data_IF_007750686705
#
_entry.id   IF_007750686705
#
_cell.length_a   1.000
_cell.length_b   1.000
_cell.length_c   1.000
_cell.angle_alpha   90.00
_cell.angle_beta   90.00
_cell.angle_gamma   90.00
#
_symmetry.space_group_name_H-M   'P 1'
#
loop_
_entity.id
_entity.type
_entity.pdbx_description
1 polymer ?
#
# COMPACT_ATOMS: atom_id res chain seq x y z
N UNK A 1 -22.54 -6.75 13.21
CA UNK A 1 -22.22 -7.44 11.80
C UNK A 1 -20.80 -7.33 12.51
N UNK A 2 -19.85 -8.42 12.00
CA UNK A 2 -18.34 -8.35 12.45
C UNK A 2 -17.91 -7.65 11.24
N UNK A 3 -16.75 -6.86 11.51
CA UNK A 3 -16.15 -6.10 10.86
C UNK A 3 -15.36 -6.86 9.83
N UNK A 4 -15.34 -6.33 8.31
CA UNK A 4 -14.96 -7.31 7.59
C UNK A 4 -13.33 -6.25 6.88
N UNK A 5 -12.76 -6.96 6.33
CA UNK A 5 -11.18 -6.27 5.93
C UNK A 5 -11.41 -6.79 4.65
N UNK A 6 -10.36 -6.31 3.83
CA UNK A 6 -9.94 -6.77 2.75
C UNK A 6 -8.70 -5.68 2.19
N UNK A 7 -7.89 -7.34 1.47
CA UNK A 7 -6.44 -6.47 1.02
C UNK A 7 -7.13 -5.69 0.20
N UNK A 8 -5.94 -4.56 -0.40
CA UNK A 8 -6.32 -3.36 -1.49
C UNK A 8 -5.33 -3.66 -2.43
N UNK A 9 -5.17 -4.67 -3.11
CA UNK A 9 -4.14 -4.94 -4.68
C UNK A 9 -4.37 -4.19 -5.86
N UNK A 10 -3.28 -3.63 -6.62
CA UNK A 10 -3.59 -3.15 -7.98
C UNK A 10 -4.24 -4.08 -8.79
N UNK A 11 -5.25 -3.89 -9.70
CA UNK A 11 -5.73 -4.46 -10.55
C UNK A 11 -5.15 -4.21 -11.49
N UNK A 12 -3.86 -5.27 -12.22
CA UNK A 12 -3.16 -5.33 -12.84
C UNK A 12 -4.07 -5.93 -14.49
N UNK A 13 -3.70 -4.48 -15.46
CA UNK A 13 -4.89 -4.79 -16.82
C UNK A 13 -3.12 -4.66 -17.86
N UNK A 14 -3.70 -5.09 -18.83
CA UNK A 14 -2.73 -4.96 -19.94
C UNK A 14 -2.80 -2.97 -20.03
N UNK A 15 -1.85 -2.26 -20.64
CA UNK A 15 -1.82 -1.12 -21.61
C UNK A 15 -2.47 0.24 -20.60
N UNK A 16 -2.09 -0.35 -19.29
CA UNK A 16 -1.78 0.74 -17.76
C UNK A 16 -0.55 1.29 -17.50
N UNK A 17 -0.30 2.46 -17.53
CA UNK A 17 1.10 2.91 -17.39
C UNK A 17 1.92 2.40 -15.79
N UNK A 18 3.22 2.40 -16.14
CA UNK A 18 4.06 1.37 -15.03
C UNK A 18 5.00 2.64 -14.38
N UNK A 19 5.03 3.14 -13.40
CA UNK A 19 5.41 3.95 -12.40
C UNK A 19 6.68 3.29 -11.72
N UNK A 20 7.79 4.33 -11.85
CA UNK A 20 9.33 3.99 -10.93
C UNK A 20 9.09 4.76 -10.08
N UNK A 21 10.42 4.14 -9.26
CA UNK A 21 10.66 5.26 -8.26
C UNK A 21 10.95 6.55 -8.21
N UNK A 22 10.07 7.05 -7.07
CA UNK A 22 10.30 8.59 -7.15
C UNK A 22 11.59 8.69 -6.84
N UNK A 23 11.96 10.19 -7.35
CA UNK A 23 13.32 10.94 -7.09
C UNK A 23 12.82 12.50 -6.29
N UNK A 24 13.62 13.04 -5.84
CA UNK A 24 13.76 14.41 -5.19
C UNK A 24 14.07 15.48 -6.10
N UNK A 25 13.93 16.50 -6.00
CA UNK A 25 14.55 17.96 -7.23
C UNK A 25 15.80 17.86 -6.96
N UNK A 26 17.10 16.90 -6.32
CA UNK A 26 18.03 17.05 -6.96
C UNK A 26 17.82 15.77 -7.97
N UNK A 27 17.24 15.04 -8.51
CA UNK A 27 16.81 14.31 -9.32
C UNK A 27 17.63 13.05 -8.68
N UNK A 28 17.71 12.40 -7.34
CA UNK A 28 17.96 11.56 -6.70
C UNK A 28 17.19 10.48 -6.01
N UNK A 29 17.08 9.44 -6.58
CA UNK A 29 16.51 8.46 -6.19
C UNK A 29 16.42 8.47 -4.61
N UNK A 30 15.35 7.36 -4.12
CA UNK A 30 15.16 7.40 -2.28
C UNK A 30 15.65 6.25 -2.15
N UNK A 31 16.91 6.23 -1.38
CA UNK A 31 17.89 5.55 -0.56
C UNK A 31 17.30 3.82 -0.59
N UNK A 32 16.24 3.99 0.23
CA UNK A 32 15.51 3.38 0.54
C UNK A 32 13.68 2.56 0.00
N UNK A 33 13.38 2.16 -1.16
CA UNK A 33 12.16 2.29 -1.94
C UNK A 33 10.92 1.79 -0.97
N UNK A 34 11.78 0.92 -0.24
CA UNK A 34 10.76 0.22 0.97
C UNK A 34 10.25 1.26 2.20
N UNK A 35 10.45 2.34 2.19
CA UNK A 35 10.54 3.29 3.48
C UNK A 35 9.00 3.64 3.36
N UNK A 36 8.28 3.63 2.75
CA UNK A 36 6.84 4.05 2.16
C UNK A 36 6.01 3.14 2.72
N UNK A 37 5.83 1.94 2.72
CA UNK A 37 5.15 0.66 2.96
C UNK A 37 5.97 0.48 4.53
N UNK A 38 6.77 0.81 5.29
CA UNK A 38 7.57 0.50 6.75
C UNK A 38 6.00 0.51 7.60
N UNK A 39 5.22 0.80 7.46
CA UNK A 39 3.59 1.07 7.79
C UNK A 39 3.99 2.11 9.37
N UNK A 40 4.58 3.24 8.98
CA UNK A 40 5.07 4.07 9.66
C UNK A 40 5.20 5.88 9.38
N UNK A 41 4.57 6.63 9.75
CA UNK A 41 5.02 8.12 9.00
C UNK A 41 6.29 8.33 8.74
N UNK A 42 6.69 8.41 7.17
CA UNK A 42 8.11 9.21 6.56
C UNK A 42 7.73 10.72 6.71
N UNK A 43 9.72 11.01 6.41
CA UNK A 43 9.93 12.24 6.58
C UNK A 43 10.21 12.37 5.26
N UNK A 44 9.67 13.23 4.14
CA UNK A 44 10.52 13.46 2.99
C UNK A 44 10.74 15.34 2.46
N UNK A 45 11.91 15.31 2.39
CA UNK A 45 12.57 16.44 2.14
C UNK A 45 12.08 17.01 0.47
N UNK A 46 11.67 18.39 0.65
CA UNK A 46 11.21 18.46 -0.88
C UNK A 46 10.24 17.91 -1.63
N UNK A 47 9.94 17.99 -2.53
CA UNK A 47 9.18 17.83 -3.52
C UNK A 47 9.20 16.21 -4.28
N UNK A 48 8.10 15.53 -4.28
CA UNK A 48 9.26 14.27 -4.87
C UNK A 48 8.03 13.71 -6.30
N UNK A 49 8.99 13.59 -7.48
CA UNK A 49 8.49 13.50 -8.99
C UNK A 49 8.60 11.56 -8.98
N UNK A 50 7.13 11.02 -9.46
CA UNK A 50 7.29 9.66 -9.90
C UNK A 50 7.59 9.37 -11.57
N UNK A 51 8.20 9.13 -11.80
CA UNK A 51 8.55 8.90 -13.41
C UNK A 51 7.52 7.31 -13.91
N UNK A 52 6.99 8.00 -15.36
CA UNK A 52 6.28 6.87 -15.76
C UNK A 52 7.60 6.03 -16.56
N UNK A 53 7.85 4.83 -16.23
CA UNK A 53 8.64 4.28 -17.16
C UNK A 53 7.90 3.29 -18.24
N UNK A 54 6.89 2.87 -18.21
CA UNK A 54 5.97 2.65 -19.68
C UNK A 54 4.93 3.45 -19.65
N UNK A 55 4.52 4.43 -20.30
CA UNK A 55 3.40 5.08 -20.53
C UNK A 55 2.62 3.63 -21.19
N UNK A 56 1.43 4.31 -20.63
CA UNK A 56 0.01 3.87 -20.61
C UNK A 56 -1.16 5.28 -19.97
N UNK A 57 -2.34 3.81 -20.47
CA UNK A 57 -3.64 4.42 -19.41
C UNK A 57 -3.46 5.05 -17.99
N UNK A 58 -3.64 6.18 -17.88
CA UNK A 58 -3.41 6.57 -16.01
C UNK A 58 -4.48 5.37 -15.66
N UNK A 59 -4.11 4.80 -13.96
CA UNK A 59 -5.15 4.68 -13.29
C UNK A 59 -5.15 5.00 -12.36
N UNK A 60 -6.17 5.47 -11.28
CA UNK A 60 -6.36 6.29 -10.03
C UNK A 60 -6.13 5.75 -8.82
N UNK A 61 -5.77 4.09 -8.83
CA UNK A 61 -4.49 3.79 -7.93
C UNK A 61 -3.46 2.87 -8.63
N UNK A 62 -2.39 3.20 -8.22
CA UNK A 62 -1.36 1.91 -8.75
C UNK A 62 -0.60 1.73 -8.14
N UNK A 63 0.67 1.10 -7.96
CA UNK A 63 2.12 0.63 -7.05
C UNK A 63 3.42 1.13 -8.31
N UNK A 64 4.20 1.74 -7.72
CA UNK A 64 5.45 1.73 -8.14
C UNK A 64 6.32 0.45 -8.14
N UNK A 65 6.84 -0.19 -9.11
CA UNK A 65 7.34 -0.84 -9.43
C UNK A 65 8.43 -1.80 -8.15
N UNK A 66 8.92 -0.59 -7.99
CA UNK A 66 10.29 -1.02 -6.61
C UNK A 66 9.55 -0.24 -5.82
N UNK A 67 9.61 -1.30 -4.30
CA UNK A 67 8.95 -0.86 -2.76
C UNK A 67 7.70 -0.61 -2.93
N UNK A 68 6.75 -0.67 -3.85
CA UNK A 68 5.27 -1.28 -4.11
C UNK A 68 4.71 -0.25 -3.24
N UNK A 69 4.84 0.81 -3.26
CA UNK A 69 4.17 2.25 -2.54
C UNK A 69 3.15 2.36 -3.50
N UNK A 70 1.86 2.52 -2.80
CA UNK A 70 0.56 3.05 -3.55
C UNK A 70 1.14 4.47 -3.95
N UNK A 71 0.48 4.52 -5.19
CA UNK A 71 0.53 5.97 -5.57
C UNK A 71 -1.03 5.84 -6.20
N UNK A 72 -1.33 7.42 -5.99
CA UNK A 72 -3.24 7.33 -5.78
C UNK A 72 -3.71 9.08 -6.22
N UNK A 73 -4.89 8.76 -6.67
CA UNK A 73 -5.30 9.58 -7.43
C UNK A 73 -6.22 10.57 -6.62
N UNK A 74 -6.02 12.34 -6.93
CA UNK A 74 -6.70 12.73 -5.57
C UNK A 74 -8.14 12.76 -4.86
N UNK A 75 -9.18 11.53 -5.84
CA UNK A 75 -10.17 11.44 -5.47
C UNK A 75 -10.13 10.66 -4.53
N UNK A 76 -9.41 9.32 -4.56
CA UNK A 76 -9.37 8.31 -3.66
C UNK A 76 -8.34 9.42 -2.08
N UNK A 77 -7.40 10.04 -2.19
CA UNK A 77 -6.76 10.89 -1.38
C UNK A 77 -8.08 11.71 -0.39
N UNK A 78 -9.20 12.21 -1.49
CA UNK A 78 -10.31 12.51 -0.19
C UNK A 78 -11.06 11.80 0.84
N UNK A 79 -10.95 10.60 -0.20
CA UNK A 79 -11.62 8.91 0.96
C UNK A 79 -11.07 9.23 1.66
N UNK A 80 -9.45 8.83 1.63
CA UNK A 80 -9.01 8.52 2.71
C UNK A 80 -8.34 9.75 3.60
N UNK A 81 -8.76 10.81 3.39
CA UNK A 81 -8.81 11.57 4.39
C UNK A 81 -9.83 12.20 5.23
N UNK A 82 -11.20 11.79 4.38
CA UNK A 82 -12.10 11.64 5.40
C UNK A 82 -12.81 10.62 6.49
N UNK A 83 -12.36 9.76 6.23
CA UNK A 83 -12.71 8.67 6.56
C UNK A 83 -11.46 7.95 7.31
N UNK A 84 -10.42 8.18 7.35
CA UNK A 84 -9.00 7.04 7.85
C UNK A 84 -7.67 8.29 8.20
N UNK A 85 -7.94 9.58 8.31
CA UNK A 85 -7.18 10.58 7.97
C UNK A 85 -5.82 10.49 9.49
N UNK A 86 -6.28 9.38 10.45
CA UNK A 86 -5.00 9.03 11.60
C UNK A 86 -4.84 7.70 11.36
N UNK A 87 -4.93 7.00 9.80
CA UNK A 87 -4.08 5.69 9.59
C UNK A 87 -3.49 6.09 8.37
N UNK A 88 -3.55 7.18 7.57
CA UNK A 88 -2.95 6.99 6.61
C UNK A 88 -1.85 8.64 6.08
N UNK A 89 -0.52 8.43 5.84
CA UNK A 89 0.10 9.57 5.14
C UNK A 89 -0.12 9.84 3.97
N UNK A 90 -0.73 11.32 3.20
CA UNK A 90 -0.44 11.32 2.16
C UNK A 90 0.67 12.53 1.79
N UNK A 91 1.59 12.06 0.24
CA UNK A 91 2.44 12.84 0.37
C UNK A 91 2.28 13.27 -1.39
N UNK A 92 2.38 14.59 -1.70
CA UNK A 92 2.05 14.77 -2.84
C UNK A 92 3.12 14.55 -3.82
N UNK A 93 2.31 14.33 -4.92
CA UNK A 93 4.01 13.63 -5.99
C UNK A 93 3.64 14.10 -7.03
N UNK A 94 4.14 14.58 -8.03
CA UNK A 94 4.51 15.17 -9.56
C UNK A 94 4.49 14.01 -10.14
N UNK A 95 3.71 13.61 -11.06
CA UNK A 95 3.76 12.49 -12.35
C UNK A 95 3.94 13.25 -13.68
N UNK A 96 4.78 13.44 -14.38
CA UNK A 96 5.22 14.16 -15.83
C UNK A 96 3.83 13.75 -16.44
N UNK A 97 3.20 15.20 -16.94
CA UNK A 97 1.79 15.74 -17.48
C UNK A 97 0.40 15.39 -16.44
N UNK A 98 0.44 14.94 -15.33
CA UNK A 98 -0.58 14.63 -14.46
C UNK A 98 -0.11 14.93 -13.16
N UNK A 99 0.48 16.77 -13.57
CA UNK A 99 0.80 17.95 -12.18
C UNK A 99 -0.44 17.40 -10.99
N UNK A 100 -0.10 17.57 -9.67
CA UNK A 100 -0.87 17.90 -8.72
C UNK A 100 -2.54 17.02 -9.04
N UNK A 101 -2.23 15.81 -9.35
CA UNK A 101 -3.35 14.31 -9.48
C UNK A 101 -3.39 13.76 -8.54
N UNK A 102 -1.90 13.64 -7.94
CA UNK A 102 -1.51 12.19 -7.32
C UNK A 102 -0.67 12.29 -6.10
N UNK A 103 -0.81 10.96 -5.15
CA UNK A 103 -0.25 11.42 -3.77
C UNK A 103 0.73 10.03 -3.51
N UNK A 104 1.58 9.61 -3.06
CA UNK A 104 2.01 8.55 -2.57
C UNK A 104 1.07 8.32 -0.76
N UNK A 105 0.87 6.78 -0.94
CA UNK A 105 -0.12 6.51 0.08
C UNK A 105 1.05 6.04 0.83
N UNK A 106 1.08 6.28 2.67
CA UNK A 106 1.83 5.64 3.14
C UNK A 106 0.62 5.69 4.18
N UNK A 107 0.51 3.88 4.48
CA UNK A 107 -0.32 3.55 5.40
C UNK A 107 0.64 3.74 7.12
N UNK A 108 0.27 4.08 8.39
CA UNK A 108 0.70 4.92 9.43
C UNK A 108 0.77 4.07 10.71
N UNK A 109 -0.09 2.74 10.42
CA UNK A 109 -0.57 1.25 11.14
C UNK A 109 0.06 -0.02 10.25
N UNK A 110 1.20 -0.07 11.59
CA UNK A 110 1.53 -1.64 10.99
C UNK A 110 1.21 -2.55 12.43
N UNK A 111 -0.24 -3.54 12.25
CA UNK A 111 -0.72 -4.31 13.02
C UNK A 111 -0.37 -5.83 13.58
N UNK A 112 0.17 -6.54 13.96
CA UNK A 112 -0.25 -8.07 13.95
C UNK A 112 -1.19 -8.70 14.29
N UNK A 113 -1.58 -8.92 13.21
CA UNK A 113 -3.00 -9.17 13.00
C UNK A 113 -3.50 -10.67 12.36
N UNK A 114 -2.26 -11.06 10.98
CA UNK A 114 -2.53 -12.79 10.58
C UNK A 114 -2.44 -13.12 11.43
N UNK A 115 -3.80 -13.89 10.94
CA UNK A 115 -4.14 -15.56 11.46
C UNK A 115 -3.07 -16.57 10.73
N UNK A 116 -2.52 -17.00 11.49
CA UNK A 116 -1.35 -18.16 10.67
C UNK A 116 -1.88 -19.82 10.99
N UNK A 117 -2.95 -19.71 11.45
CA UNK A 117 -3.48 -20.76 11.47
C UNK A 117 -4.84 -21.01 10.49
N UNK A 118 -5.42 -20.35 10.38
CA UNK A 118 -6.48 -19.33 9.29
C UNK A 118 -6.23 -19.72 8.32
N UNK A 119 -4.85 -19.04 7.91
CA UNK A 119 -3.76 -18.41 6.44
C UNK A 119 -3.44 -19.92 6.26
N UNK A 120 -3.43 -19.84 4.44
CA UNK A 120 -2.64 -20.67 3.85
C UNK A 120 -1.27 -20.54 3.28
N UNK A 121 -0.52 -21.56 3.03
CA UNK A 121 0.91 -20.90 2.68
C UNK A 121 1.81 -20.25 3.56
N UNK A 122 1.83 -20.03 4.73
CA UNK A 122 2.63 -19.22 6.12
C UNK A 122 3.90 -20.10 5.87
N UNK A 123 4.48 -19.41 5.24
CA UNK A 123 6.22 -19.74 5.98
C UNK A 123 6.55 -18.53 5.98
N UNK A 124 7.84 -19.27 7.01
CA UNK A 124 9.12 -18.20 7.92
C UNK A 124 10.54 -17.77 7.51
N UNK A 125 10.85 -16.76 7.39
CA UNK A 125 12.31 -16.94 7.67
C UNK A 125 12.98 -17.62 8.12
N UNK A 126 13.87 -18.38 7.93
CA UNK A 126 14.72 -19.62 9.15
C UNK A 126 15.97 -19.18 9.04
N UNK A 127 17.03 -20.22 9.83
CA UNK A 127 18.29 -19.35 10.21
C UNK A 127 19.20 -19.87 8.35
N UNK A 128 18.15 -21.26 7.89
CA UNK A 128 18.84 -21.96 6.68
C UNK A 128 18.48 -21.10 5.29
N UNK A 129 18.10 -19.97 5.52
CA UNK A 129 17.95 -18.86 3.88
C UNK A 129 18.64 -17.68 4.59
N UNK A 130 19.54 -17.83 4.92
CA UNK A 130 21.02 -17.19 4.99
C UNK A 130 20.47 -15.33 5.07
N UNK A 131 19.34 -15.26 5.61
CA UNK A 131 19.00 -13.83 6.15
C UNK A 131 18.57 -13.60 7.59
N UNK A 132 19.91 -13.50 8.40
CA UNK A 132 19.67 -13.35 9.75
C UNK A 132 18.71 -12.37 10.58
N UNK A 133 18.31 -11.20 9.62
CA UNK A 133 17.60 -10.09 9.98
C UNK A 133 16.17 -10.52 10.01
N UNK A 134 15.93 -11.03 9.10
CA UNK A 134 14.35 -11.84 8.87
C UNK A 134 13.82 -12.60 9.31
N UNK A 135 14.96 -13.64 10.29
CA UNK A 135 14.42 -14.95 11.17
C UNK A 135 13.09 -14.64 12.14
N UNK A 136 11.71 -14.92 11.71
CA UNK A 136 10.59 -15.14 12.01
C UNK A 136 9.85 -13.76 11.46
N UNK A 137 9.84 -13.68 10.52
CA UNK A 137 9.16 -12.71 9.72
C UNK A 137 8.29 -13.44 8.75
N UNK A 138 7.28 -13.42 8.01
CA UNK A 138 6.87 -14.04 7.18
C UNK A 138 7.29 -14.01 5.75
N UNK A 139 7.74 -14.90 5.19
CA UNK A 139 8.98 -15.16 4.06
C UNK A 139 7.43 -15.86 2.69
N UNK A 140 6.32 -16.14 3.12
CA UNK A 140 4.82 -16.21 2.04
C UNK A 140 3.67 -16.42 2.91
N UNK A 141 3.07 -15.89 2.43
CA UNK A 141 0.82 -16.16 3.27
C UNK A 141 0.21 -16.38 1.72
N UNK A 142 -0.06 -17.69 1.32
CA UNK A 142 -0.92 -17.50 -0.35
C UNK A 142 -2.40 -17.31 -0.42
N UNK A 143 -2.63 -16.95 1.21
CA UNK A 143 -4.12 -17.21 1.38
C UNK A 143 -4.62 -16.31 2.53
N UNK A 144 -3.87 -14.97 3.00
CA UNK A 144 -4.19 -14.54 4.13
C UNK A 144 -5.35 -14.38 4.34
N UNK A 145 -5.70 -14.80 5.88
CA UNK A 145 -6.47 -14.29 6.68
C UNK A 145 -5.92 -13.82 8.34
N UNK A 146 -7.03 -12.74 8.94
CA UNK A 146 -6.42 -12.08 10.05
C UNK A 146 -7.86 -11.98 11.44
N UNK A 147 -6.71 -12.11 12.10
CA UNK A 147 -7.50 -11.77 13.54
C UNK A 147 -7.79 -10.13 13.91
N UNK A 148 -9.41 -10.13 13.31
CA UNK A 148 -10.00 -9.32 13.56
C UNK A 148 -9.63 -8.52 15.24
N UNK A 149 -9.83 -9.41 16.17
CA UNK A 149 -9.57 -8.67 17.46
C UNK A 149 -8.64 -7.84 17.52
N UNK A 150 -7.51 -8.14 16.91
CA UNK A 150 -6.31 -7.22 17.15
C UNK A 150 -5.90 -5.92 16.30
N UNK A 151 -7.36 -5.88 15.24
CA UNK A 151 -7.05 -4.40 14.33
C UNK A 151 -7.61 -2.83 15.20
N UNK A 152 -8.14 -3.91 16.13
CA UNK A 152 -8.65 -1.84 16.57
C UNK A 152 -9.82 -1.53 15.98
N UNK A 153 -9.43 0.24 16.01
CA UNK A 153 -10.45 1.17 14.93
C UNK A 153 -9.90 1.23 13.97
N UNK A 154 -8.83 0.71 13.60
CA UNK A 154 -7.94 0.86 12.22
C UNK A 154 -8.54 0.84 10.92
N UNK A 155 -8.94 1.61 10.14
CA UNK A 155 -9.65 1.53 8.92
C UNK A 155 -8.83 1.28 7.60
N UNK A 156 -7.54 1.41 7.54
CA UNK A 156 -6.07 1.33 6.79
C UNK A 156 -5.23 1.03 7.53
N UNK A 157 -4.14 -0.06 7.40
CA UNK A 157 -3.15 -0.46 7.93
C UNK A 157 -2.42 -1.42 6.76
N UNK A 158 -0.74 -1.76 7.93
CA UNK A 158 -0.25 -3.12 6.98
C UNK A 158 -0.28 -3.96 7.96
N UNK A 159 -0.66 -5.23 7.61
CA UNK A 159 0.40 -6.52 8.21
C UNK A 159 1.77 -6.54 8.77
N UNK A 160 2.22 -6.68 9.88
CA UNK A 160 3.44 -6.79 10.85
C UNK A 160 3.98 -8.21 10.15
N UNK A 161 4.98 -8.12 9.53
CA UNK A 161 6.00 -9.15 8.68
C UNK A 161 5.19 -9.27 7.46
N UNK A 162 3.86 -8.79 6.94
CA UNK A 162 3.73 -8.64 5.42
C UNK A 162 3.43 -7.34 4.87
N UNK A 163 4.38 -6.67 5.15
CA UNK A 163 4.46 -5.17 4.75
C UNK A 163 3.69 -4.80 3.07
N UNK A 164 4.06 -6.08 2.33
CA UNK A 164 3.34 -5.74 1.05
C UNK A 164 2.06 -5.50 0.44
N UNK A 165 1.15 -5.65 1.61
CA UNK A 165 -0.01 -6.19 1.76
C UNK A 165 -0.72 -4.84 2.66
N UNK A 166 -2.23 -4.43 1.65
CA UNK A 166 -2.65 -2.87 2.41
C UNK A 166 -3.86 -3.23 2.59
N UNK A 167 -4.25 -3.27 3.72
CA UNK A 167 -5.60 -4.19 4.47
C UNK A 167 -6.40 -2.80 4.42
N UNK A 168 -7.99 -2.84 4.34
CA UNK A 168 -8.83 -1.65 4.43
C UNK A 168 -9.78 -2.46 5.32
N UNK A 169 -10.41 -1.93 6.02
CA UNK A 169 -12.38 -2.07 6.10
C UNK A 169 -13.08 -1.78 5.31
N UNK A 170 -14.22 -2.34 5.45
CA UNK A 170 -15.44 -2.70 4.30
C UNK A 170 -16.43 -1.82 4.48
N UNK A 171 -16.28 -0.77 5.46
CA UNK A 171 -16.61 0.65 5.28
C UNK A 171 -15.44 1.83 4.11
N UNK A 172 -14.59 1.74 4.31
CA UNK A 172 -13.46 2.16 3.86
C UNK A 172 -13.60 1.73 1.98
N UNK A 173 -13.40 0.53 1.77
CA UNK A 173 -13.51 -0.50 0.80
C UNK A 173 -14.79 0.16 -0.36
N UNK A 174 -15.83 0.41 0.86
CA UNK A 174 -17.38 0.61 -0.19
C UNK A 174 -17.18 2.25 -0.25
N UNK A 175 -16.60 3.21 0.62
CA UNK A 175 -16.05 4.68 0.38
C UNK A 175 -15.33 4.51 -1.00
N UNK A 176 -14.47 4.06 -1.47
CA UNK A 176 -13.55 3.83 -2.03
C UNK A 176 -14.14 3.32 -3.54
N UNK A 177 -14.74 2.42 -3.55
CA UNK A 177 -15.47 1.94 -4.22
C UNK A 177 -16.67 3.32 -4.98
N UNK A 178 -17.43 3.28 -4.37
CA UNK A 178 -18.39 4.79 -4.60
C UNK A 178 -17.54 5.83 -5.63
N UNK A 179 -16.66 6.10 -5.59
CA UNK A 179 -15.55 6.80 -6.25
C UNK A 179 -15.47 6.44 -7.67
N UNK A 180 -15.66 5.00 -8.07
CA UNK A 180 -15.67 4.69 -9.69
C UNK A 180 -14.26 4.91 -10.26
N UNK A 181 -13.04 5.01 -9.15
CA UNK A 181 -11.63 4.70 -9.59
C UNK A 181 -11.49 3.81 -10.07
N UNK A 182 -10.81 3.48 -10.87
CA UNK A 182 -9.71 2.41 -11.24
C UNK A 182 -7.96 1.96 -10.83
N UNK A 183 -8.13 0.94 -11.09
CA UNK A 183 -6.83 0.18 -10.50
C UNK A 183 -7.01 -0.50 -9.14
N UNK A 184 -8.29 -0.46 -8.69
CA UNK A 184 -8.32 -1.39 -7.20
C UNK A 184 -8.54 -2.60 -7.35
N UNK A 185 -8.10 -3.84 -6.88
CA UNK A 185 -8.94 -4.99 -6.44
C UNK A 185 -8.86 -5.54 -4.79
N UNK A 186 -9.71 -5.52 -4.64
CA UNK A 186 -9.88 -5.76 -3.14
C UNK A 186 -10.38 -7.81 -3.12
N UNK A 187 -9.33 -8.23 -2.21
CA UNK A 187 -9.43 -9.41 -1.73
C UNK A 187 -9.95 -9.74 -0.13
N UNK A 188 -11.04 -10.82 0.27
CA UNK A 188 -11.43 -10.40 1.41
C UNK A 188 -10.52 -11.37 2.33
N UNK A 189 -9.70 -10.77 3.70
CA UNK A 189 -8.69 -11.46 4.51
C UNK A 189 -9.27 -11.62 5.71
#
# INVERSE_FOLDING_TARGET
MAARYFELSEDVQEGVWVLEVPWNELRQEEEDPWMFTKGSRVHVEGHLTVPIGDPGRPHDFCRITFGLTPVIHVKLANVLLEHAADDVQLIPVTIPKHPDQYALLVATKLIRCIDEQASEGVRFWEPQHGQPWKIGEYRSVDIMRIDKSKVGDAKLFRPWGWKVALIVSEDLKTALERTGATGMFFTEV
#
